data_IF_942006443887
#
_entry.id   IF_942006443887
#
_cell.length_a   1.000
_cell.length_b   1.000
_cell.length_c   1.000
_cell.angle_alpha   90.00
_cell.angle_beta   90.00
_cell.angle_gamma   90.00
#
_symmetry.space_group_name_H-M   'P 1'
#
loop_
_entity.id
_entity.type
_entity.pdbx_description
1 polymer ?
#
# COMPACT_ATOMS: atom_id res chain seq x y z
N UNK A 1 2.13 -6.05 7.98
CA UNK A 1 0.63 -5.95 9.49
C UNK A 1 0.04 -7.42 8.73
N UNK A 2 -0.17 -8.21 9.62
CA UNK A 2 -0.96 -8.98 9.23
C UNK A 2 -2.59 -9.07 8.68
N UNK A 3 -3.28 -9.58 7.70
CA UNK A 3 -4.22 -8.96 6.86
C UNK A 3 -5.42 -9.61 8.18
N UNK A 4 -5.52 -10.31 9.28
CA UNK A 4 -6.52 -10.47 9.96
C UNK A 4 -6.55 -11.30 11.52
N UNK A 5 -7.13 -10.28 11.93
CA UNK A 5 -6.79 -9.69 13.87
C UNK A 5 -8.04 -10.58 14.65
N UNK A 6 -8.25 -10.59 15.61
CA UNK A 6 -9.01 -10.96 16.45
C UNK A 6 -9.30 -9.21 16.94
N UNK A 7 -10.25 -8.78 17.17
CA UNK A 7 -10.47 -7.34 17.30
C UNK A 7 -10.44 -6.98 18.83
N UNK A 8 -10.99 -7.91 19.67
CA UNK A 8 -10.68 -7.78 21.00
C UNK A 8 -9.43 -8.38 22.21
N UNK A 9 -8.81 -9.69 20.75
CA UNK A 9 -7.43 -9.82 21.68
C UNK A 9 -6.15 -9.30 21.00
N UNK A 10 -6.52 -9.12 19.76
CA UNK A 10 -5.38 -8.75 18.88
C UNK A 10 -4.42 -9.97 18.40
N UNK A 11 -5.39 -10.80 18.70
CA UNK A 11 -4.36 -12.30 18.02
C UNK A 11 -4.44 -12.54 16.36
N UNK A 12 -3.71 -12.86 15.80
CA UNK A 12 -3.24 -12.89 14.42
C UNK A 12 -4.49 -14.50 13.99
N UNK A 13 -5.38 -14.22 12.71
CA UNK A 13 -6.33 -15.10 12.92
C UNK A 13 -5.62 -16.12 11.54
N UNK A 14 -5.77 -17.03 11.39
CA UNK A 14 -5.05 -18.10 10.98
C UNK A 14 -6.14 -18.24 9.34
N UNK A 15 -5.53 -18.43 8.13
CA UNK A 15 -3.86 -18.42 7.73
C UNK A 15 -3.46 -17.18 7.86
N UNK A 16 -2.26 -16.73 8.46
CA UNK A 16 -1.59 -15.56 8.56
C UNK A 16 -0.79 -15.34 7.70
N UNK A 17 -1.27 -13.62 6.90
CA UNK A 17 -0.80 -13.90 5.46
C UNK A 17 -0.41 -12.03 5.55
N UNK A 18 0.34 -11.46 5.02
CA UNK A 18 0.84 -10.00 4.79
C UNK A 18 0.66 -10.08 3.48
N UNK A 19 -0.44 -8.97 3.01
CA UNK A 19 -0.33 -8.60 1.60
C UNK A 19 0.15 -7.11 1.92
N UNK A 20 0.64 -6.82 0.46
CA UNK A 20 0.97 -5.69 -0.25
C UNK A 20 0.08 -4.86 -0.29
N UNK A 21 -0.94 -4.84 -0.60
CA UNK A 21 -2.26 -4.21 -0.56
C UNK A 21 -2.78 -3.36 0.33
N UNK A 22 -3.32 -4.42 1.74
CA UNK A 22 -3.48 -3.94 2.85
C UNK A 22 -2.52 -3.47 3.87
N UNK A 23 -1.55 -3.74 3.49
CA UNK A 23 -0.77 -3.06 4.25
C UNK A 23 -0.79 -1.66 3.80
N UNK A 24 -0.60 -1.43 2.37
CA UNK A 24 -0.43 -0.35 1.40
C UNK A 24 -1.63 0.57 1.41
N UNK A 25 -2.81 0.42 1.97
CA UNK A 25 -3.84 0.95 2.23
C UNK A 25 -3.90 1.43 3.48
N UNK A 26 -3.73 0.69 4.39
CA UNK A 26 -3.13 1.24 6.10
C UNK A 26 -2.78 1.97 5.73
N UNK A 27 -1.19 1.94 5.94
CA UNK A 27 -0.32 2.96 5.55
C UNK A 27 -0.95 4.33 4.77
N UNK A 28 -1.43 4.19 3.87
CA UNK A 28 -1.83 5.71 3.03
C UNK A 28 -3.12 6.13 3.75
N UNK A 29 -3.83 5.45 4.15
CA UNK A 29 -5.66 6.20 5.30
C UNK A 29 -4.89 6.72 6.10
N UNK A 30 -3.72 6.12 6.73
CA UNK A 30 -3.08 7.11 8.10
C UNK A 30 -2.50 8.53 7.80
N UNK A 31 -1.75 7.86 6.70
CA UNK A 31 -1.16 9.37 6.31
C UNK A 31 -2.13 10.61 5.94
N UNK A 32 -3.16 10.05 5.52
CA UNK A 32 -3.93 10.87 5.19
C UNK A 32 -4.61 11.81 6.49
N UNK A 33 -5.65 10.58 7.75
CA UNK A 33 -5.62 10.90 8.40
C UNK A 33 -4.92 11.74 9.23
N UNK A 34 -3.36 11.22 9.50
CA UNK A 34 -2.43 12.22 10.29
C UNK A 34 -2.47 13.64 9.57
N UNK A 35 -1.96 13.49 8.21
CA UNK A 35 -2.45 15.32 7.33
C UNK A 35 -3.65 15.95 7.65
N UNK A 36 -5.43 14.91 7.67
CA UNK A 36 -6.26 15.86 8.06
C UNK A 36 -6.06 16.51 10.08
N UNK A 37 -5.57 15.49 10.85
CA UNK A 37 -5.55 15.85 12.08
C UNK A 37 -5.04 16.99 11.90
N UNK A 38 -3.85 17.41 11.36
CA UNK A 38 -3.10 18.48 11.64
C UNK A 38 -4.02 20.00 11.43
N UNK A 39 -4.70 19.87 10.16
CA UNK A 39 -5.31 20.50 10.22
C UNK A 39 -6.94 20.83 10.59
N UNK A 40 -7.51 19.79 11.68
CA UNK A 40 -8.66 19.65 12.79
C UNK A 40 -8.14 20.51 14.25
N UNK A 41 -8.71 21.55 13.96
CA UNK A 41 -8.89 22.53 15.41
C UNK A 41 -10.11 21.80 16.25
N UNK A 42 -9.66 20.72 17.41
CA UNK A 42 -10.93 20.60 18.32
C UNK A 42 -10.07 20.02 19.64
N UNK A 43 -10.85 21.03 20.49
CA UNK A 43 -10.31 20.86 22.16
C UNK A 43 -10.78 19.88 23.05
N UNK A 44 -11.30 18.77 22.04
CA UNK A 44 -12.00 17.46 22.50
C UNK A 44 -11.28 16.48 22.52
N UNK A 45 -10.38 16.40 21.78
CA UNK A 45 -9.48 15.61 21.29
C UNK A 45 -7.75 15.59 20.75
N UNK A 46 -7.37 14.63 21.98
CA UNK A 46 -5.99 15.00 21.79
C UNK A 46 -4.93 14.54 20.14
N UNK A 47 -5.50 15.53 19.15
CA UNK A 47 -4.38 15.44 17.69
C UNK A 47 -3.31 14.70 17.95
N UNK A 48 -2.40 15.67 18.88
CA UNK A 48 -1.17 15.37 18.92
C UNK A 48 -0.38 14.25 19.01
N UNK A 49 -1.16 13.55 20.13
CA UNK A 49 -0.72 12.27 20.91
C UNK A 49 -1.01 11.26 19.25
N UNK A 50 -2.73 11.33 18.65
CA UNK A 50 -2.62 10.52 17.56
C UNK A 50 -1.24 10.74 16.64
N UNK A 51 -1.25 11.88 15.95
CA UNK A 51 -0.23 12.30 14.91
C UNK A 51 0.89 11.61 15.50
N UNK A 52 1.83 11.49 16.66
CA UNK A 52 2.69 10.74 17.53
C UNK A 52 2.06 9.30 16.97
N UNK A 53 1.34 8.87 17.14
CA UNK A 53 1.60 7.77 17.53
C UNK A 53 1.28 6.95 15.95
N UNK A 54 0.68 7.71 14.78
CA UNK A 54 0.77 7.65 13.38
C UNK A 54 2.04 7.30 12.75
N UNK A 55 2.74 8.69 12.88
CA UNK A 55 4.61 8.69 12.96
C UNK A 55 4.97 7.60 12.91
N UNK A 56 4.72 7.17 14.09
CA UNK A 56 6.07 5.94 15.19
C UNK A 56 5.29 4.54 14.03
N UNK A 57 4.06 4.42 13.25
CA UNK A 57 3.40 2.84 13.08
C UNK A 57 4.37 3.69 11.53
N UNK A 58 4.64 4.42 10.43
CA UNK A 58 5.10 5.18 9.37
C UNK A 58 6.44 4.75 9.59
N UNK A 59 6.80 5.18 10.40
CA UNK A 59 8.62 4.72 10.59
C UNK A 59 9.24 3.98 11.32
N UNK A 60 8.06 3.00 11.69
CA UNK A 60 8.60 0.98 11.60
C UNK A 60 7.94 0.50 10.61
N UNK A 61 7.22 1.00 9.52
CA UNK A 61 6.41 0.55 8.43
C UNK A 61 8.03 0.33 7.40
N UNK A 62 8.17 -0.96 7.08
CA UNK A 62 9.07 -1.59 6.00
C UNK A 62 8.78 -2.32 4.90
N UNK A 63 8.40 -1.43 3.82
CA UNK A 63 7.99 -1.82 2.53
C UNK A 63 8.76 -2.75 1.82
N UNK A 64 10.02 -2.47 2.02
CA UNK A 64 10.93 -3.52 0.95
C UNK A 64 11.16 -4.84 1.40
N UNK A 65 10.60 -5.36 2.30
CA UNK A 65 10.10 -6.51 2.49
C UNK A 65 9.25 -7.55 1.67
N UNK A 66 8.25 -6.39 1.08
CA UNK A 66 7.56 -6.84 -0.11
C UNK A 66 7.64 -6.73 -1.39
N UNK A 67 9.11 -5.96 -1.58
CA UNK A 67 9.40 -5.52 -3.21
C UNK A 67 10.54 -6.61 -3.61
N UNK A 68 10.24 -6.95 -4.75
CA UNK A 68 10.77 -7.63 -5.64
C UNK A 68 11.55 -6.86 -6.52
N UNK A 69 12.97 -6.29 -5.96
CA UNK A 69 14.22 -5.25 -6.78
C UNK A 69 14.26 -6.03 -8.22
N UNK A 70 14.73 -7.23 -8.27
CA UNK A 70 15.22 -8.04 -9.48
C UNK A 70 13.65 -7.57 -10.42
N UNK A 71 12.55 -7.78 -10.66
CA UNK A 71 11.22 -7.05 -11.20
C UNK A 71 10.95 -5.81 -11.35
N UNK A 72 11.10 -4.89 -10.09
CA UNK A 72 11.03 -3.39 -9.77
C UNK A 72 9.55 -3.64 -9.33
N UNK A 73 8.84 -4.62 -8.67
CA UNK A 73 7.40 -4.66 -8.52
C UNK A 73 6.90 -5.07 -6.96
N UNK A 74 6.10 -4.47 -6.81
CA UNK A 74 5.16 -5.46 -5.69
C UNK A 74 4.92 -6.66 -5.42
N UNK A 75 5.09 -7.70 -4.97
CA UNK A 75 4.77 -9.19 -5.04
C UNK A 75 3.15 -8.55 -4.21
N UNK A 76 2.45 -9.77 -4.58
CA UNK A 76 0.99 -9.96 -3.95
C UNK A 76 1.12 -10.03 -2.13
N UNK A 77 2.22 -10.38 -1.51
CA UNK A 77 2.29 -11.03 -0.41
C UNK A 77 3.22 -11.90 0.22
N UNK A 78 3.24 -12.56 1.51
CA UNK A 78 3.99 -13.57 1.99
C UNK A 78 3.02 -14.08 3.46
N UNK A 79 2.83 -15.00 3.60
CA UNK A 79 3.01 -16.21 4.92
C UNK A 79 4.16 -15.94 5.46
N UNK A 80 3.64 -15.78 7.25
CA UNK A 80 5.13 -16.12 7.93
C UNK A 80 5.96 -16.65 8.00
N UNK A 81 7.43 -17.09 7.83
CA UNK A 81 8.43 -17.57 7.50
C UNK A 81 8.27 -18.51 6.28
N UNK A 82 7.38 -17.94 5.37
CA UNK A 82 7.77 -18.54 3.90
C UNK A 82 8.08 -17.58 3.44
N UNK A 83 8.70 -17.72 1.68
CA UNK A 83 9.38 -16.44 1.05
C UNK A 83 8.34 -15.67 0.37
N UNK A 84 9.07 -14.89 0.14
CA UNK A 84 7.59 -13.71 -1.42
C UNK A 84 7.46 -14.55 -2.12
N UNK A 85 5.82 -14.70 -2.29
CA UNK A 85 5.47 -15.07 -3.65
C UNK A 85 5.98 -14.20 -4.54
N UNK A 86 6.09 -15.02 -5.56
CA UNK A 86 6.22 -14.83 -7.37
C UNK A 86 5.07 -13.59 -8.02
N UNK A 87 4.17 -14.24 -7.51
CA UNK A 87 2.96 -13.39 -8.50
C UNK A 87 3.36 -11.90 -7.98
N UNK A 88 3.30 -10.83 -8.71
CA UNK A 88 3.31 -9.26 -8.66
C UNK A 88 2.63 -8.64 -9.00
N UNK A 89 2.04 -7.47 -8.23
CA UNK A 89 0.86 -5.96 -8.85
C UNK A 89 1.71 -5.84 -10.32
N UNK A 90 1.56 -6.39 -11.15
CA UNK A 90 2.43 -5.60 -12.47
C UNK A 90 1.47 -4.47 -13.32
N UNK A 91 -0.27 -4.46 -13.07
CA UNK A 91 -1.15 -3.66 -13.61
C UNK A 91 -0.91 -2.04 -13.46
N UNK A 92 -0.62 -1.22 -14.06
CA UNK A 92 -0.74 0.21 -13.50
C UNK A 92 -2.17 0.31 -12.69
N UNK A 93 -2.95 -0.01 -13.49
CA UNK A 93 -4.56 -0.13 -12.53
C UNK A 93 -4.90 -1.33 -12.16
N UNK A 94 -4.37 -1.09 -10.90
CA UNK A 94 -4.74 -2.02 -9.98
C UNK A 94 -5.28 -1.67 -8.34
N UNK A 95 -5.72 -2.41 -7.15
CA UNK A 95 -5.79 -2.37 -5.68
C UNK A 95 -4.36 -1.35 -5.49
N UNK A 96 -2.96 -2.21 -5.99
CA UNK A 96 -1.94 -1.68 -5.57
C UNK A 96 -0.99 -0.51 -5.97
N UNK A 97 -1.94 0.36 -6.61
CA UNK A 97 -1.39 1.74 -7.52
C UNK A 97 -1.39 2.59 -6.35
N UNK A 98 -2.12 2.39 -4.99
CA UNK A 98 -1.85 3.24 -4.18
C UNK A 98 -0.17 3.26 -3.29
N UNK A 99 0.09 2.00 -3.02
CA UNK A 99 1.12 1.41 -2.19
C UNK A 99 2.47 2.05 -3.35
N UNK A 100 2.11 1.65 -4.49
CA UNK A 100 3.16 2.49 -5.56
C UNK A 100 3.17 3.72 -5.52
N UNK A 101 2.20 4.48 -5.56
CA UNK A 101 2.37 5.79 -5.49
C UNK A 101 3.09 6.24 -4.11
N UNK A 102 2.41 5.67 -3.00
CA UNK A 102 3.11 6.43 -1.66
C UNK A 102 4.60 6.04 -1.69
N UNK A 103 4.85 4.87 -2.10
CA UNK A 103 6.21 4.25 -1.91
C UNK A 103 7.38 5.05 -2.69
N UNK A 104 6.92 5.04 -4.09
CA UNK A 104 7.64 6.06 -5.21
C UNK A 104 7.72 7.50 -4.60
N UNK A 105 6.79 7.86 -4.11
CA UNK A 105 6.85 9.78 -3.55
C UNK A 105 7.84 9.72 -2.15
N UNK A 106 7.68 8.41 -1.28
CA UNK A 106 8.43 8.70 0.06
C UNK A 106 9.82 8.01 -0.61
N UNK A 107 10.54 8.03 -1.79
CA UNK A 107 11.28 7.52 -1.89
C UNK A 107 11.98 5.90 -1.38
N UNK A 108 11.26 5.26 -1.55
CA UNK A 108 10.95 3.84 -0.39
C UNK A 108 11.65 2.86 -1.95
N UNK A 109 10.65 3.32 -2.73
CA UNK A 109 11.38 2.41 -4.49
C UNK A 109 11.64 3.44 -5.36
N UNK A 110 12.60 2.57 -6.53
CA UNK A 110 13.04 4.01 -7.70
C UNK A 110 11.43 3.97 -8.63
N UNK A 111 11.65 5.23 -9.03
CA UNK A 111 10.73 5.68 -10.09
C UNK A 111 10.79 4.42 -11.61
N UNK A 112 12.07 3.36 -11.48
CA UNK A 112 11.38 2.24 -12.18
C UNK A 112 10.56 1.22 -12.16
N UNK A 113 10.19 1.70 -10.97
CA UNK A 113 8.66 1.00 -10.78
C UNK A 113 7.63 1.50 -11.44
N UNK A 114 7.51 2.63 -11.96
CA UNK A 114 6.28 2.75 -13.18
C UNK A 114 6.11 2.36 -14.16
N UNK A 115 7.64 2.53 -14.87
CA UNK A 115 8.37 1.78 -16.39
C UNK A 115 7.94 0.18 -15.79
N UNK A 116 7.72 -0.65 -14.73
CA UNK A 116 7.54 -1.89 -14.99
C UNK A 116 6.22 -2.37 -14.94
N UNK A 117 5.34 -1.33 -14.89
CA UNK A 117 4.03 -1.63 -15.03
C UNK A 117 3.42 -1.50 -16.52
N UNK A 118 2.67 -2.99 -16.20
CA UNK A 118 1.95 -3.29 -18.10
C UNK A 118 0.97 -2.45 -17.95
N UNK A 119 0.44 -2.11 -19.41
CA UNK A 119 -0.81 -1.50 -19.43
C UNK A 119 -1.36 -0.07 -19.01
N UNK A 120 -0.61 0.53 -19.17
CA UNK A 120 -0.04 2.00 -18.67
C UNK A 120 -1.33 2.63 -19.53
N UNK A 121 -0.92 3.21 -20.72
CA UNK A 121 -2.15 3.70 -21.85
C UNK A 121 -2.38 3.05 -23.02
N UNK A 122 -3.59 3.74 -23.10
CA UNK A 122 -4.37 3.11 -24.36
C UNK A 122 -4.81 3.75 -25.16
N UNK A 123 -5.06 4.75 -26.32
CA UNK A 123 -5.38 5.81 -27.56
C UNK A 123 -6.72 5.05 -28.21
N UNK A 124 -7.54 5.56 -27.92
CA UNK A 124 -8.87 5.12 -29.03
C UNK A 124 -9.13 6.16 -29.65
N UNK A 125 -9.25 7.02 -30.76
CA UNK A 125 -9.46 7.49 -31.63
C UNK A 125 -8.75 9.37 -30.55
N UNK A 126 -10.02 10.10 -30.38
CA UNK A 126 -9.36 11.14 -29.27
C UNK A 126 -9.58 10.82 -27.48
N UNK A 127 -9.75 9.49 -27.49
CA UNK A 127 -9.66 9.00 -25.71
C UNK A 127 -8.10 8.33 -25.36
N UNK A 128 -7.89 9.19 -24.33
CA UNK A 128 -6.85 8.51 -23.53
C UNK A 128 -7.15 7.90 -22.80
N UNK A 129 -6.57 6.48 -22.21
CA UNK A 129 -7.01 5.78 -20.84
C UNK A 129 -6.49 4.72 -20.58
N UNK A 130 -5.82 4.30 -19.68
CA UNK A 130 -5.13 3.11 -19.11
C UNK A 130 -5.96 2.06 -19.76
N UNK A 131 -5.53 0.65 -20.16
CA UNK A 131 -6.07 -0.70 -20.15
C UNK A 131 -6.17 -1.22 -18.93
N UNK A 132 -7.77 -1.31 -18.60
CA UNK A 132 -8.10 -2.34 -17.40
C UNK A 132 -8.79 -3.15 -18.00
N UNK A 133 -8.53 -4.50 -17.61
CA UNK A 133 -9.34 -5.40 -17.79
C UNK A 133 -10.45 -6.28 -16.05
N UNK A 134 -11.25 -6.22 -16.37
CA UNK A 134 -11.98 -6.37 -14.97
C UNK A 134 -12.08 -4.96 -14.04
N UNK A 135 -12.92 -4.08 -14.41
CA UNK A 135 -13.11 -3.17 -13.31
C UNK A 135 -14.33 -3.85 -12.54
N UNK A 136 -13.89 -4.62 -10.82
CA UNK A 136 -14.88 -5.61 -9.97
C UNK A 136 -16.28 -4.06 -10.14
N UNK A 137 -17.54 -4.28 -10.73
CA UNK A 137 -18.33 -3.39 -10.48
C UNK A 137 -18.56 -3.27 -9.62
#
# INVERSE_FOLDING_TARGET
LYNWYDTKTLQILAPAYISTVDSGNFICCLVALKEGLKQYSSKKVNTDEIIARIKAIEQNTDFLCLYKEERNLFSLGTRPDEPLEDICYDFYMSEARMISYYAVAKRIVPQKHWKSLSRTLVQKSLYFGAASWSGTA
#
